data_IF_864040953123
#
_entry.id   IF_864040953123
#
_cell.length_a   1.000
_cell.length_b   1.000
_cell.length_c   1.000
_cell.angle_alpha   90.00
_cell.angle_beta   90.00
_cell.angle_gamma   90.00
#
_symmetry.space_group_name_H-M   'P 1'
#
loop_
_entity.id
_entity.type
_entity.pdbx_description
1 polymer ?
#
# COMPACT_ATOMS: atom_id res chain seq x y z
N UNK A 1 -42.93 -47.80 36.46
CA UNK A 1 -44.52 -47.50 37.14
C UNK A 1 -44.54 -46.39 36.41
N UNK A 2 -45.66 -46.51 35.37
CA UNK A 2 -47.23 -45.85 34.94
C UNK A 2 -46.49 -44.70 35.37
N UNK A 3 -46.78 -43.67 34.15
CA UNK A 3 -47.92 -43.97 32.85
C UNK A 3 -48.95 -42.79 33.04
N UNK A 4 -49.16 -41.68 32.23
CA UNK A 4 -50.32 -41.14 31.89
C UNK A 4 -50.27 -40.24 30.66
N UNK A 5 -50.46 -40.53 29.52
CA UNK A 5 -50.98 -39.69 28.26
C UNK A 5 -52.73 -39.63 28.46
N UNK A 6 -52.62 -37.61 28.06
CA UNK A 6 -53.78 -37.56 27.72
C UNK A 6 -53.91 -36.45 26.27
N UNK A 7 -54.67 -36.97 25.88
CA UNK A 7 -55.54 -36.77 24.10
C UNK A 7 -55.95 -35.30 24.02
N UNK A 8 -55.82 -35.04 22.89
CA UNK A 8 -56.43 -34.03 22.09
C UNK A 8 -58.14 -34.05 21.85
N UNK A 9 -58.51 -32.81 21.99
CA UNK A 9 -59.40 -32.81 20.81
C UNK A 9 -59.40 -31.82 19.91
N UNK A 10 -60.40 -32.62 18.57
CA UNK A 10 -60.51 -31.64 17.31
C UNK A 10 -61.78 -31.08 17.83
N UNK A 11 -62.31 -29.74 16.53
CA UNK A 11 -64.03 -29.15 16.57
C UNK A 11 -63.57 -29.20 15.61
N UNK A 12 -65.14 -29.84 14.48
CA UNK A 12 -66.10 -29.93 13.76
C UNK A 12 -66.08 -28.90 13.21
N UNK A 13 -66.75 -28.88 11.77
CA UNK A 13 -67.19 -28.10 10.71
C UNK A 13 -68.51 -27.63 11.05
N UNK A 14 -68.99 -26.40 10.71
CA UNK A 14 -70.03 -26.51 10.05
C UNK A 14 -70.49 -24.90 9.50
N UNK A 15 -70.62 -25.09 7.89
CA UNK A 15 -70.59 -24.02 7.32
C UNK A 15 -72.23 -23.60 6.99
N UNK A 16 -72.27 -21.87 6.84
CA UNK A 16 -73.48 -21.50 6.45
C UNK A 16 -73.27 -20.34 4.82
N UNK A 17 -73.80 -20.40 4.00
CA UNK A 17 -73.76 -19.66 2.93
C UNK A 17 -74.75 -18.50 3.11
N UNK A 18 -74.39 -17.17 2.71
CA UNK A 18 -75.68 -16.39 1.98
C UNK A 18 -74.90 -15.49 1.04
N UNK A 19 -75.81 -15.63 -0.07
CA UNK A 19 -75.20 -14.41 -1.27
C UNK A 19 -75.25 -12.74 -1.28
N UNK A 20 -74.81 -12.04 -1.58
CA UNK A 20 -75.56 -10.91 -2.57
C UNK A 20 -74.92 -10.29 -3.47
N UNK A 21 -75.41 -9.80 -4.14
CA UNK A 21 -74.67 -9.59 -5.43
C UNK A 21 -74.64 -7.55 -5.53
N UNK A 22 -73.59 -6.75 -5.68
CA UNK A 22 -73.39 -5.85 -6.68
C UNK A 22 -72.52 -5.69 -7.14
N UNK A 23 -72.89 -5.29 -8.74
CA UNK A 23 -72.35 -4.72 -10.20
C UNK A 23 -71.02 -3.74 -9.16
N UNK A 24 -69.84 -3.42 -10.04
CA UNK A 24 -69.07 -2.23 -9.86
C UNK A 24 -67.74 -2.27 -10.80
N UNK A 25 -67.75 -2.30 -11.96
CA UNK A 25 -66.75 -2.31 -13.30
C UNK A 25 -65.70 -1.07 -12.78
N UNK A 26 -65.03 -1.30 -12.56
CA UNK A 26 -63.87 -0.54 -12.30
C UNK A 26 -62.39 -0.99 -12.86
N UNK A 27 -62.39 -0.67 -14.72
CA UNK A 27 -61.34 -0.71 -15.61
C UNK A 27 -59.63 0.04 -15.06
N UNK A 28 -59.01 -0.92 -13.83
CA UNK A 28 -57.55 -1.07 -13.73
C UNK A 28 -56.82 -1.66 -15.06
N UNK A 29 -56.37 -0.73 -15.71
CA UNK A 29 -55.24 -1.52 -16.52
C UNK A 29 -54.17 -1.31 -16.22
N UNK A 30 -53.77 -3.11 -15.76
CA UNK A 30 -52.77 -3.12 -15.52
C UNK A 30 -51.35 -3.63 -16.88
N UNK A 31 -50.65 -2.10 -16.22
CA UNK A 31 -49.48 -2.38 -16.85
C UNK A 31 -49.04 -3.63 -16.10
N UNK A 32 -48.20 -4.57 -17.09
CA UNK A 32 -47.98 -6.15 -16.86
C UNK A 32 -46.41 -5.17 -16.70
N UNK A 33 -45.37 -5.40 -15.74
CA UNK A 33 -44.32 -5.55 -15.74
C UNK A 33 -44.04 -7.05 -16.33
N UNK A 34 -43.07 -6.73 -17.11
CA UNK A 34 -42.41 -8.03 -17.85
C UNK A 34 -40.95 -8.31 -16.83
N UNK A 35 -40.97 -8.94 -16.40
CA UNK A 35 -39.36 -9.23 -15.29
C UNK A 35 -38.25 -9.49 -16.04
N UNK A 36 -37.51 -8.57 -16.82
CA UNK A 36 -36.87 -8.72 -17.84
C UNK A 36 -36.15 -6.99 -18.48
N UNK A 37 -35.87 -6.52 -17.11
CA UNK A 37 -34.62 -5.32 -17.69
C UNK A 37 -34.42 -4.62 -16.21
N UNK A 38 -32.52 -5.24 -15.94
CA UNK A 38 -32.19 -5.15 -14.31
C UNK A 38 -31.21 -3.36 -15.10
N UNK A 39 -32.13 -2.28 -15.62
CA UNK A 39 -31.84 -1.01 -15.42
C UNK A 39 -31.94 -0.68 -14.28
N UNK A 40 -30.95 -0.18 -14.13
CA UNK A 40 -31.03 -0.01 -12.78
C UNK A 40 -31.22 1.92 -12.70
N UNK A 41 -32.34 1.94 -12.21
CA UNK A 41 -32.68 3.48 -12.11
C UNK A 41 -32.12 4.17 -11.55
N UNK A 42 -32.13 5.43 -13.22
CA UNK A 42 -30.93 6.31 -13.53
C UNK A 42 -30.82 7.70 -11.96
N UNK A 43 -31.56 7.26 -11.22
CA UNK A 43 -31.61 7.49 -9.42
C UNK A 43 -30.86 7.43 -8.56
N UNK A 44 -31.06 5.65 -8.67
CA UNK A 44 -29.78 5.06 -7.82
C UNK A 44 -28.61 5.32 -7.65
N UNK A 45 -27.54 5.54 -6.59
CA UNK A 45 -26.34 5.62 -6.36
C UNK A 45 -25.48 4.53 -6.63
N UNK A 46 -24.51 5.64 -7.29
CA UNK A 46 -23.30 4.29 -8.04
C UNK A 46 -22.23 4.04 -6.10
N UNK A 47 -22.65 2.68 -5.98
CA UNK A 47 -21.78 2.01 -4.99
C UNK A 47 -20.69 1.75 -4.96
N UNK A 48 -19.45 2.05 -4.36
CA UNK A 48 -18.47 1.40 -4.37
C UNK A 48 -17.66 1.22 -2.81
N UNK A 49 -16.44 0.50 -2.63
CA UNK A 49 -16.32 0.04 -1.16
C UNK A 49 -15.06 0.74 -0.72
N UNK A 50 -14.25 0.94 0.30
CA UNK A 50 -13.24 1.30 0.11
C UNK A 50 -12.82 0.72 1.97
N UNK A 51 -11.74 -0.09 2.36
CA UNK A 51 -11.25 -0.44 3.24
C UNK A 51 -9.63 -0.11 3.66
N UNK A 52 -9.68 -0.30 5.06
CA UNK A 52 -8.32 -0.22 5.50
C UNK A 52 -8.36 -0.45 7.10
N UNK A 53 -7.29 -1.02 8.01
CA UNK A 53 -7.50 -1.09 9.06
C UNK A 53 -7.20 -0.38 9.78
N UNK A 54 -7.90 -0.09 10.93
CA UNK A 54 -7.84 0.68 12.00
C UNK A 54 -8.04 0.67 13.53
N UNK A 55 -7.97 1.47 14.27
CA UNK A 55 -7.36 1.30 15.46
C UNK A 55 -7.32 -0.44 16.07
N UNK A 56 -5.83 -0.72 15.30
CA UNK A 56 -5.21 -2.30 15.60
C UNK A 56 -4.08 -1.63 15.92
N UNK A 57 -3.52 -2.69 16.61
CA UNK A 57 -1.78 -2.58 17.45
C UNK A 57 -0.76 -2.69 16.09
N UNK A 58 -1.00 -3.32 15.14
CA UNK A 58 -0.41 -3.12 13.88
C UNK A 58 -0.59 -1.93 12.94
N UNK A 59 -0.47 -2.32 11.71
CA UNK A 59 -0.81 -0.83 10.59
C UNK A 59 -1.66 -0.59 10.57
N UNK A 60 -1.95 0.91 10.62
CA UNK A 60 -3.55 1.67 10.48
C UNK A 60 -3.11 2.77 9.58
N UNK A 61 -4.42 2.35 8.66
CA UNK A 61 -4.68 3.14 7.52
C UNK A 61 -5.50 3.90 6.92
N UNK A 62 -6.28 4.73 8.25
CA UNK A 62 -7.77 4.99 8.55
C UNK A 62 -7.81 6.76 7.09
N UNK A 63 -6.45 7.05 7.08
CA UNK A 63 -6.40 8.14 5.95
C UNK A 63 -7.33 7.45 4.41
N UNK A 64 -6.56 6.16 4.35
CA UNK A 64 -7.57 5.47 2.77
C UNK A 64 -9.13 5.69 2.84
N UNK A 65 -9.87 5.36 4.13
CA UNK A 65 -11.52 5.89 3.64
C UNK A 65 -11.54 6.86 3.85
N UNK A 66 -11.04 7.83 4.74
CA UNK A 66 -11.49 9.13 4.64
C UNK A 66 -11.20 10.10 3.47
N UNK A 67 -10.35 9.93 3.15
CA UNK A 67 -9.56 10.47 1.64
C UNK A 67 -11.27 9.54 0.29
N UNK A 68 -11.40 8.66 0.44
CA UNK A 68 -12.12 8.16 -0.41
C UNK A 68 -14.12 9.12 -0.36
N UNK A 69 -14.24 9.21 1.49
CA UNK A 69 -15.53 10.14 1.85
C UNK A 69 -14.73 11.32 0.98
N UNK A 70 -14.38 11.97 1.52
CA UNK A 70 -13.97 13.48 0.94
C UNK A 70 -13.93 13.48 -0.80
N UNK A 71 -13.31 12.62 -1.00
CA UNK A 71 -13.70 12.45 -2.66
C UNK A 71 -14.77 12.65 -3.17
N UNK A 72 -15.83 11.47 -2.62
CA UNK A 72 -17.03 11.30 -2.99
C UNK A 72 -18.20 12.75 -2.62
N UNK A 73 -17.52 13.15 -1.52
CA UNK A 73 -18.56 15.00 -1.23
C UNK A 73 -18.48 15.71 -2.39
N UNK A 74 -17.15 15.49 -2.66
CA UNK A 74 -16.41 16.43 -4.04
C UNK A 74 -16.82 16.06 -5.32
N UNK A 75 -17.20 14.93 -5.67
CA UNK A 75 -18.25 14.07 -6.62
C UNK A 75 -19.49 14.58 -6.67
N UNK A 76 -20.10 14.70 -5.46
CA UNK A 76 -21.37 14.85 -5.48
C UNK A 76 -21.78 16.03 -5.54
N UNK A 77 -21.20 16.96 -5.18
CA UNK A 77 -21.47 18.65 -4.71
C UNK A 77 -21.64 19.13 -6.36
N UNK A 78 -19.97 18.29 -6.96
CA UNK A 78 -19.65 18.59 -8.62
C UNK A 78 -21.01 17.86 -9.66
N UNK A 79 -22.25 17.33 -9.24
CA UNK A 79 -23.17 16.92 -9.99
C UNK A 79 -23.03 15.36 -10.05
N UNK A 80 -22.40 14.87 -9.45
CA UNK A 80 -22.35 13.50 -9.32
C UNK A 80 -21.74 12.89 -10.83
N UNK A 81 -21.65 11.37 -11.17
CA UNK A 81 -21.72 11.10 -12.02
C UNK A 81 -22.67 10.85 -12.94
N UNK A 82 -22.67 11.10 -14.16
CA UNK A 82 -23.98 10.95 -14.93
C UNK A 82 -25.15 11.61 -14.24
N UNK A 83 -25.17 12.21 -13.36
CA UNK A 83 -25.94 12.99 -12.25
C UNK A 83 -26.37 12.13 -10.83
N UNK A 84 -25.81 10.85 -10.88
CA UNK A 84 -26.01 9.86 -9.69
C UNK A 84 -24.75 10.13 -9.06
N UNK A 85 -25.24 10.23 -7.57
CA UNK A 85 -24.62 10.48 -6.66
C UNK A 85 -23.50 9.84 -6.05
N UNK A 86 -22.33 9.22 -5.96
CA UNK A 86 -21.33 8.53 -5.69
C UNK A 86 -21.30 8.45 -4.34
N UNK A 87 -21.50 6.52 -3.98
CA UNK A 87 -21.72 6.13 -2.25
C UNK A 87 -20.47 5.16 -2.23
N UNK A 88 -19.84 5.82 -0.94
CA UNK A 88 -18.63 5.46 -0.24
C UNK A 88 -19.20 4.60 0.69
N UNK A 89 -19.14 3.35 0.52
CA UNK A 89 -18.91 2.47 1.72
C UNK A 89 -17.54 1.94 2.55
N UNK A 90 -17.48 2.56 3.59
CA UNK A 90 -16.02 1.93 4.52
C UNK A 90 -16.34 0.80 5.08
N UNK A 91 -15.22 0.47 5.52
CA UNK A 91 -14.96 -1.33 5.90
C UNK A 91 -14.09 -1.26 6.72
N UNK A 92 -14.02 -1.48 7.86
CA UNK A 92 -12.50 -1.75 8.90
C UNK A 92 -12.06 -3.23 9.01
N UNK A 93 -11.10 -3.55 8.47
CA UNK A 93 -10.94 -4.62 8.52
C UNK A 93 -9.77 -5.31 9.47
N UNK A 94 -8.75 -4.50 10.11
CA UNK A 94 -8.88 -5.35 11.34
C UNK A 94 -7.29 -5.76 11.32
N UNK A 95 -6.43 -5.54 10.04
CA UNK A 95 -5.42 -6.37 10.23
C UNK A 95 -5.80 -7.57 10.45
N UNK A 96 -7.34 -8.29 9.85
CA UNK A 96 -7.82 -9.62 10.35
C UNK A 96 -8.38 -10.24 8.95
N UNK A 97 -7.85 -11.75 8.89
CA UNK A 97 -7.94 -12.36 7.50
C UNK A 97 -9.43 -12.55 7.02
N UNK A 98 -10.16 -12.72 8.58
CA UNK A 98 -11.58 -13.08 8.33
C UNK A 98 -12.55 -11.97 7.94
N UNK A 99 -12.15 -10.85 9.00
CA UNK A 99 -13.09 -9.32 8.72
C UNK A 99 -12.79 -9.17 7.39
N UNK A 100 -11.34 -9.10 6.68
CA UNK A 100 -10.98 -8.91 4.77
C UNK A 100 -11.79 -9.81 4.70
N UNK A 101 -11.96 -10.91 4.56
CA UNK A 101 -13.10 -11.52 3.80
C UNK A 101 -14.99 -11.45 4.01
N UNK A 102 -14.91 -10.26 5.09
CA UNK A 102 -16.24 -9.98 5.40
C UNK A 102 -16.65 -8.52 4.77
N UNK A 103 -15.45 -7.81 4.50
CA UNK A 103 -15.31 -6.36 4.03
C UNK A 103 -15.43 -6.49 2.54
N UNK A 104 -15.16 -7.73 1.84
CA UNK A 104 -15.22 -8.11 0.26
C UNK A 104 -16.60 -8.83 0.09
N UNK A 105 -17.14 -9.59 1.18
CA UNK A 105 -18.56 -10.33 0.87
C UNK A 105 -19.73 -8.85 1.31
N UNK A 106 -19.65 -8.21 2.05
CA UNK A 106 -20.31 -6.83 2.46
C UNK A 106 -20.18 -5.96 1.17
N UNK A 107 -19.36 -6.34 0.58
CA UNK A 107 -19.01 -4.90 -1.22
C UNK A 107 -20.08 -6.24 -2.16
N UNK A 108 -20.45 -7.10 -2.55
CA UNK A 108 -21.17 -8.62 -2.78
C UNK A 108 -22.33 -7.83 -2.57
N UNK A 109 -22.52 -7.92 -1.32
CA UNK A 109 -24.52 -7.81 -0.64
C UNK A 109 -24.86 -6.91 -1.00
N UNK A 110 -24.01 -5.29 -0.94
CA UNK A 110 -24.01 -3.68 -1.24
C UNK A 110 -24.16 -3.83 -2.46
N UNK A 111 -24.10 -4.51 -3.20
CA UNK A 111 -23.46 -4.34 -4.82
C UNK A 111 -23.02 -3.19 -5.17
N UNK A 112 -21.64 -3.25 -4.48
CA UNK A 112 -20.77 -2.32 -5.02
C UNK A 112 -19.82 -2.66 -6.72
N UNK A 113 -19.92 -1.69 -7.21
CA UNK A 113 -19.22 -1.49 -8.63
C UNK A 113 -17.90 -1.94 -8.66
N UNK A 114 -17.38 -1.47 -7.40
CA UNK A 114 -15.64 -1.72 -7.50
C UNK A 114 -15.34 -1.13 -5.98
N UNK A 115 -14.19 -2.30 -5.68
CA UNK A 115 -13.50 -1.81 -4.73
C UNK A 115 -12.36 -1.47 -4.74
N UNK A 116 -12.13 0.20 -3.95
CA UNK A 116 -11.16 1.30 -4.43
C UNK A 116 -10.36 1.84 -3.82
N UNK A 117 -8.98 2.01 -3.83
CA UNK A 117 -7.94 2.76 -2.67
C UNK A 117 -8.23 2.22 -1.66
N UNK A 118 -7.78 0.67 -1.32
CA UNK A 118 -8.05 0.17 -0.27
C UNK A 118 -6.41 -1.07 0.05
N UNK A 119 -6.24 -0.54 1.69
CA UNK A 119 -5.48 -1.82 1.87
C UNK A 119 -5.56 -2.35 2.90
N UNK A 120 -4.93 -3.59 2.37
CA UNK A 120 -5.30 -4.97 3.02
C UNK A 120 -3.84 -5.64 3.36
N UNK A 121 -3.34 -6.94 3.92
CA UNK A 121 -2.06 -7.46 4.24
C UNK A 121 -3.10 -9.17 3.74
N UNK A 122 -4.16 -9.00 3.66
CA UNK A 122 -5.22 -10.02 3.43
C UNK A 122 -5.55 -10.98 2.18
N UNK A 123 -4.68 -10.61 1.03
CA UNK A 123 -5.10 -10.78 -0.27
C UNK A 123 -5.84 -12.33 -0.63
N UNK A 124 -5.45 -13.10 0.10
CA UNK A 124 -5.80 -14.85 0.27
C UNK A 124 -7.14 -14.72 0.47
N UNK A 125 -7.70 -13.57 1.50
CA UNK A 125 -8.77 -13.93 1.87
C UNK A 125 -10.19 -12.41 1.68
N UNK A 126 -9.39 -11.83 1.13
CA UNK A 126 -10.49 -10.91 0.43
C UNK A 126 -10.62 -10.98 -1.03
N UNK A 127 -9.21 -11.00 -1.65
CA UNK A 127 -9.91 -11.11 -3.16
C UNK A 127 -10.39 -12.48 -3.85
N UNK A 128 -10.62 -13.90 -3.43
CA UNK A 128 -11.78 -14.47 -3.80
C UNK A 128 -12.73 -14.21 -3.63
N UNK A 129 -13.53 -14.09 -2.86
CA UNK A 129 -14.96 -13.11 -3.04
C UNK A 129 -15.34 -12.61 -4.30
N UNK A 130 -14.16 -11.33 -4.30
CA UNK A 130 -14.36 -10.18 -5.28
C UNK A 130 -14.40 -11.03 -6.42
N UNK A 131 -13.80 -11.86 -7.00
CA UNK A 131 -13.40 -12.77 -7.81
C UNK A 131 -14.87 -13.84 -8.30
N UNK A 132 -15.30 -14.03 -7.95
CA UNK A 132 -17.00 -14.85 -8.13
C UNK A 132 -17.70 -13.92 -7.97
N UNK A 133 -17.50 -13.05 -7.52
CA UNK A 133 -18.76 -11.51 -7.75
C UNK A 133 -18.71 -10.95 -8.37
N UNK A 134 -17.25 -10.76 -9.21
CA UNK A 134 -17.20 -10.66 -10.34
C UNK A 134 -16.61 -8.48 -10.33
N UNK A 135 -16.02 -8.42 -9.01
CA UNK A 135 -16.36 -7.16 -8.57
C UNK A 135 -14.96 -6.53 -8.72
N UNK A 136 -14.46 -5.82 -9.61
CA UNK A 136 -12.56 -5.09 -9.68
C UNK A 136 -12.41 -4.51 -8.45
N UNK A 137 -10.66 -4.83 -8.19
CA UNK A 137 -10.65 -3.95 -6.73
C UNK A 137 -9.22 -3.34 -7.64
N UNK A 138 -9.47 -2.04 -7.47
CA UNK A 138 -8.60 -0.54 -8.46
C UNK A 138 -7.67 -0.12 -7.23
N UNK A 139 -6.81 0.32 -7.60
CA UNK A 139 -5.52 0.34 -6.94
C UNK A 139 -5.48 0.36 -5.46
N UNK A 140 -5.24 -0.46 -5.06
CA UNK A 140 -5.02 -0.89 -4.02
C UNK A 140 -3.55 -0.60 -3.57
N UNK A 141 -3.45 -0.91 -2.16
CA UNK A 141 -2.04 -0.52 -2.08
C UNK A 141 -0.85 -0.85 -2.22
N UNK A 142 -0.72 -2.16 -2.42
CA UNK A 142 -0.20 -2.94 -2.72
C UNK A 142 1.17 -3.75 -2.45
N UNK A 143 0.49 -4.36 -1.43
CA UNK A 143 1.73 -5.31 -0.57
C UNK A 143 1.09 -6.67 -0.65
N UNK A 144 -0.65 -7.61 -1.19
CA UNK A 144 -0.23 -8.20 -1.12
C UNK A 144 -0.29 -8.98 -2.75
N UNK A 145 0.45 -10.38 -2.47
CA UNK A 145 0.58 -10.95 -3.97
C UNK A 145 -0.80 -11.00 -5.11
N UNK A 146 -2.07 -10.95 -4.23
CA UNK A 146 -3.18 -10.89 -4.63
C UNK A 146 -3.53 -9.83 -5.73
N UNK A 147 -2.96 -8.56 -4.95
CA UNK A 147 -2.92 -7.57 -5.65
C UNK A 147 -2.20 -7.78 -7.09
N UNK A 148 -1.54 -8.76 -7.28
CA UNK A 148 -0.71 -8.10 -8.51
C UNK A 148 -0.63 -9.72 -9.39
N UNK A 149 -1.51 -10.65 -9.39
CA UNK A 149 -1.86 -11.39 -9.43
C UNK A 149 -3.32 -11.92 -10.30
N UNK A 150 -4.18 -11.05 -9.19
CA UNK A 150 -5.81 -11.37 -9.69
C UNK A 150 -6.13 -10.89 -11.04
N UNK A 151 -6.41 -11.48 -11.81
CA UNK A 151 -7.05 -10.66 -13.00
C UNK A 151 -8.17 -10.09 -13.00
N UNK A 152 -9.09 -9.36 -11.58
CA UNK A 152 -9.81 -8.38 -11.06
C UNK A 152 -9.36 -7.50 -10.43
N UNK A 153 -7.59 -7.56 -10.37
CA UNK A 153 -7.17 -6.41 -10.01
C UNK A 153 -6.43 -5.34 -10.70
N UNK A 154 -6.46 -3.76 -10.55
CA UNK A 154 -5.85 -3.29 -10.94
C UNK A 154 -5.36 -2.05 -10.67
N UNK A 155 -3.77 -2.69 -10.39
CA UNK A 155 -2.79 -1.86 -9.57
C UNK A 155 -2.46 -0.64 -10.07
N UNK A 156 -2.53 0.65 -9.57
CA UNK A 156 -2.30 1.73 -9.98
C UNK A 156 -0.24 2.41 -9.48
N UNK A 157 0.49 1.60 -8.90
CA UNK A 157 1.40 1.70 -8.63
C UNK A 157 1.90 -0.25 -8.70
N UNK A 158 3.24 -0.27 -8.49
CA UNK A 158 3.67 -1.71 -8.98
C UNK A 158 4.32 -2.14 -7.39
N UNK A 159 3.70 -1.51 -6.52
CA UNK A 159 3.91 -2.38 -4.82
C UNK A 159 5.18 -2.32 -4.58
N UNK A 160 5.16 -3.20 -3.27
CA UNK A 160 6.67 -3.13 -2.82
C UNK A 160 8.06 -3.18 -3.68
N UNK A 161 7.20 -4.78 -4.69
CA UNK A 161 8.43 -4.54 -5.58
C UNK A 161 9.12 -3.82 -6.46
N UNK A 162 8.57 -2.45 -7.22
CA UNK A 162 9.14 -1.42 -7.64
C UNK A 162 9.70 -0.75 -6.58
N UNK A 163 9.29 -0.37 -5.13
CA UNK A 163 9.62 0.57 -4.66
C UNK A 163 11.41 -0.22 -4.44
N UNK A 164 11.38 -1.46 -3.93
CA UNK A 164 12.41 -2.08 -4.10
C UNK A 164 13.59 -2.43 -4.36
N UNK A 165 13.42 -2.95 -6.05
CA UNK A 165 14.17 -2.49 -6.99
C UNK A 165 14.40 -1.14 -6.98
N UNK A 166 13.15 -0.17 -7.04
CA UNK A 166 14.06 1.23 -7.06
C UNK A 166 15.32 1.80 -5.97
N UNK A 167 14.75 1.24 -5.06
CA UNK A 167 15.53 1.52 -3.90
C UNK A 167 16.95 1.28 -4.20
N UNK A 168 17.13 -0.42 -4.45
CA UNK A 168 18.50 -1.11 -4.89
C UNK A 168 19.01 0.07 -5.82
N UNK A 169 18.62 0.24 -7.06
CA UNK A 169 19.19 1.62 -7.86
C UNK A 169 19.34 2.51 -7.57
N UNK A 170 18.69 3.63 -6.37
CA UNK A 170 18.81 4.54 -5.81
C UNK A 170 20.54 4.69 -5.05
N UNK A 171 20.36 3.95 -4.08
CA UNK A 171 21.23 2.78 -2.97
C UNK A 171 22.53 2.75 -4.40
N UNK A 172 22.51 1.73 -4.94
CA UNK A 172 23.41 1.69 -5.83
C UNK A 172 24.97 3.14 -6.62
N UNK A 173 24.04 3.92 -7.11
CA UNK A 173 24.49 5.18 -7.15
C UNK A 173 25.33 6.14 -5.72
N UNK A 174 24.92 5.66 -4.42
CA UNK A 174 25.57 6.42 -3.84
C UNK A 174 26.53 5.22 -2.31
N UNK A 175 26.18 4.40 -2.85
CA UNK A 175 26.91 3.50 -1.41
C UNK A 175 27.54 2.28 -2.54
N UNK A 176 28.73 1.64 -1.35
CA UNK A 176 29.31 0.32 -2.04
C UNK A 176 28.54 -0.91 -1.76
N UNK A 177 28.73 -1.11 -0.22
CA UNK A 177 27.73 -1.93 0.26
C UNK A 177 26.43 -1.55 1.00
N UNK A 178 25.65 -2.43 0.95
CA UNK A 178 24.48 -2.26 1.51
C UNK A 178 23.80 -3.23 2.10
N UNK A 179 23.11 -2.64 3.36
CA UNK A 179 22.46 -4.06 4.36
C UNK A 179 20.96 -3.31 4.55
N UNK A 180 19.88 -4.50 3.92
CA UNK A 180 18.45 -4.56 4.15
C UNK A 180 18.16 -5.06 5.52
N UNK A 181 17.53 -4.38 6.34
CA UNK A 181 16.87 -4.93 7.27
C UNK A 181 15.11 -4.98 7.39
N UNK A 182 14.48 -6.21 7.18
CA UNK A 182 13.58 -6.30 6.89
C UNK A 182 12.40 -7.48 7.98
N UNK A 183 11.33 -7.23 7.80
CA UNK A 183 10.81 -8.32 8.65
C UNK A 183 10.94 -9.82 8.54
N UNK A 184 11.29 -10.47 9.83
CA UNK A 184 11.72 -12.16 10.12
C UNK A 184 10.29 -12.85 9.61
N UNK A 185 9.29 -12.52 8.75
CA UNK A 185 8.53 -13.35 7.82
C UNK A 185 8.77 -14.19 6.65
N UNK A 186 7.41 -14.91 6.07
CA UNK A 186 7.13 -15.21 4.68
C UNK A 186 7.21 -14.45 3.60
N UNK A 187 6.09 -13.44 3.92
CA UNK A 187 6.58 -12.18 3.09
C UNK A 187 7.62 -11.36 2.92
N UNK A 188 8.75 -11.15 4.22
CA UNK A 188 9.60 -10.84 4.07
C UNK A 188 10.84 -10.96 3.46
N UNK A 189 10.36 -12.67 2.94
CA UNK A 189 11.92 -13.46 2.17
C UNK A 189 11.98 -13.05 1.25
N UNK A 190 11.19 -12.50 0.67
CA UNK A 190 11.03 -12.05 -1.28
C UNK A 190 11.70 -10.64 -1.30
N UNK A 191 11.95 -9.80 0.27
CA UNK A 191 12.38 -8.24 -0.38
C UNK A 191 13.90 -8.25 -0.64
N UNK A 192 14.72 -9.07 0.27
CA UNK A 192 16.05 -9.24 -0.95
C UNK A 192 16.63 -9.12 -1.76
N UNK A 193 15.50 -10.05 -2.77
CA UNK A 193 15.83 -10.14 -4.31
C UNK A 193 15.03 -9.15 -5.00
N UNK A 194 14.34 -8.76 -4.39
CA UNK A 194 13.63 -7.03 -5.08
C UNK A 194 14.16 -5.79 -5.03
N UNK A 195 15.25 -5.89 -3.79
CA UNK A 195 16.86 -4.84 -3.32
C UNK A 195 17.46 -5.22 -4.46
N UNK A 196 17.79 -6.10 -4.46
CA UNK A 196 19.15 -6.88 -4.67
C UNK A 196 18.63 -6.89 -6.49
N UNK A 197 17.77 -6.71 -7.11
CA UNK A 197 17.95 -6.37 -8.57
C UNK A 197 17.89 -5.26 -8.85
N UNK A 198 17.70 -4.07 -8.18
CA UNK A 198 18.45 -3.14 -8.49
C UNK A 198 19.82 -2.99 -8.14
N UNK A 199 20.26 -3.46 -7.09
CA UNK A 199 21.92 -3.46 -6.89
C UNK A 199 22.68 -3.76 -7.87
N UNK A 200 22.33 -5.48 -8.13
CA UNK A 200 23.04 -5.68 -9.43
C UNK A 200 23.03 -5.19 -10.88
N UNK A 201 21.99 -4.81 -11.34
CA UNK A 201 21.67 -4.05 -12.72
C UNK A 201 22.57 -2.98 -12.87
N UNK A 202 22.88 -2.31 -11.59
CA UNK A 202 24.04 -1.58 -10.87
C UNK A 202 25.11 -1.49 -10.92
N UNK A 203 25.67 -2.99 -11.02
CA UNK A 203 26.93 -3.77 -11.01
C UNK A 203 27.46 -3.33 -9.11
N UNK A 204 26.63 -3.65 -8.38
CA UNK A 204 26.61 -4.07 -6.53
C UNK A 204 26.78 -5.37 -6.45
N UNK A 205 27.35 -5.56 -5.25
CA UNK A 205 26.96 -6.81 -4.50
C UNK A 205 25.62 -6.66 -3.84
N UNK A 206 24.72 -7.88 -3.68
CA UNK A 206 23.81 -8.30 -3.09
C UNK A 206 23.42 -7.71 -1.60
N UNK A 207 22.52 -6.85 -1.12
CA UNK A 207 22.47 -6.43 0.55
C UNK A 207 22.75 -7.48 1.29
N UNK A 208 23.40 -7.48 2.33
CA UNK A 208 23.45 -8.14 3.35
C UNK A 208 22.07 -8.16 4.16
N UNK A 209 21.18 -9.57 4.12
CA UNK A 209 20.03 -9.61 4.77
C UNK A 209 19.93 -9.49 6.22
N UNK A 210 19.44 -8.67 7.17
CA UNK A 210 19.20 -8.70 8.28
C UNK A 210 17.61 -8.58 8.42
N UNK A 211 17.27 -10.07 9.30
CA UNK A 211 15.99 -10.25 9.95
C UNK A 211 15.76 -9.45 11.33
N UNK A 212 14.48 -8.95 10.87
CA UNK A 212 13.88 -8.47 12.39
C UNK A 212 12.64 -8.96 12.69
N UNK A 213 12.44 -9.12 14.08
CA UNK A 213 10.95 -9.83 14.74
C UNK A 213 10.20 -8.51 14.56
N UNK A 214 8.22 -8.38 13.95
CA UNK A 214 7.49 -7.89 13.98
C UNK A 214 7.49 -7.47 15.57
N UNK A 215 7.67 -8.03 16.60
CA UNK A 215 6.93 -7.14 17.70
C UNK A 215 7.77 -6.81 18.39
N UNK A 216 9.97 -6.67 18.22
CA UNK A 216 10.48 -5.96 18.69
C UNK A 216 10.25 -4.81 18.62
N UNK A 217 10.57 -4.36 20.76
CA UNK A 217 10.58 -2.89 21.16
C UNK A 217 11.72 -2.15 21.02
N UNK A 218 12.86 -2.89 20.80
CA UNK A 218 14.47 -2.34 20.20
C UNK A 218 14.75 -3.06 19.53
N UNK A 219 15.35 -2.58 18.64
CA UNK A 219 16.27 -3.62 17.13
C UNK A 219 18.03 -3.22 17.39
N UNK A 220 18.38 -2.62 18.75
CA UNK A 220 19.80 -2.57 18.86
C UNK A 220 20.95 -3.79 18.25
N UNK A 221 20.43 -4.73 18.36
CA UNK A 221 20.90 -6.09 17.86
C UNK A 221 21.04 -5.85 16.17
N UNK A 222 19.90 -5.71 15.35
CA UNK A 222 19.57 -5.28 14.27
C UNK A 222 20.62 -4.51 13.68
N UNK A 223 20.61 -3.48 14.34
CA UNK A 223 21.09 -2.13 14.25
C UNK A 223 22.54 -2.04 13.77
N UNK A 224 23.39 -3.17 14.43
CA UNK A 224 24.52 -3.46 14.83
C UNK A 224 25.14 -4.62 14.26
N UNK A 225 24.00 -5.47 13.10
CA UNK A 225 24.47 -6.45 12.36
C UNK A 225 24.41 -5.74 10.78
N UNK A 226 23.15 -4.76 10.87
CA UNK A 226 23.07 -4.23 9.84
C UNK A 226 24.37 -3.01 9.34
N UNK A 227 25.01 -2.40 10.21
CA UNK A 227 26.47 -1.52 10.16
C UNK A 227 27.06 -2.83 9.75
N UNK A 228 27.71 -3.48 10.54
CA UNK A 228 28.97 -4.53 10.37
C UNK A 228 27.92 -5.09 8.72
N UNK A 229 26.87 -4.85 8.22
CA UNK A 229 26.90 -5.85 7.23
C UNK A 229 26.87 -4.58 5.79
N UNK A 230 26.59 -3.73 6.55
CA UNK A 230 26.71 -2.45 5.12
C UNK A 230 28.59 -2.43 5.15
N UNK A 231 29.28 -2.78 5.35
CA UNK A 231 30.73 -2.45 5.48
C UNK A 231 31.06 -1.21 6.44
N UNK A 232 30.77 -0.68 7.66
CA UNK A 232 31.07 0.55 8.86
C UNK A 232 32.30 -0.78 9.08
N UNK A 233 33.20 0.30 9.00
CA UNK A 233 34.48 0.45 10.24
C UNK A 233 33.99 0.06 11.38
N UNK A 234 34.66 -1.13 11.96
CA UNK A 234 34.40 -0.88 13.77
C UNK A 234 34.24 0.11 14.95
N UNK A 235 35.20 1.08 14.21
CA UNK A 235 34.88 2.11 14.79
C UNK A 235 33.96 3.63 14.53
N UNK A 236 33.41 3.05 13.88
CA UNK A 236 31.51 3.86 13.50
C UNK A 236 30.75 2.77 14.93
N UNK A 237 31.72 1.83 15.11
CA UNK A 237 30.37 1.32 16.78
C UNK A 237 30.05 2.22 18.09
N UNK A 238 29.27 2.30 18.56
CA UNK A 238 29.21 2.82 19.68
C UNK A 238 29.33 1.33 20.51
N UNK A 239 30.76 1.52 21.28
CA UNK A 239 30.71 0.40 22.60
C UNK A 239 30.02 -0.10 22.92
N UNK A 240 29.14 -1.16 22.54
CA UNK A 240 28.29 -1.83 23.42
C UNK A 240 28.12 -1.94 25.35
N UNK A 241 27.43 -2.18 26.03
CA UNK A 241 27.88 -2.43 27.46
C UNK A 241 28.51 -3.79 27.39
N UNK A 242 29.50 -3.47 27.81
CA UNK A 242 30.75 -4.39 28.42
C UNK A 242 30.05 -5.76 29.47
N UNK A 243 29.47 -6.66 28.87
CA UNK A 243 29.24 -7.51 30.36
C UNK A 243 29.83 -8.14 30.51
N UNK A 244 30.78 -8.06 32.02
CA UNK A 244 32.03 -8.16 32.43
C UNK A 244 31.91 -9.18 32.75
N UNK A 245 33.11 -10.18 32.18
CA UNK A 245 33.70 -11.14 33.04
C UNK A 245 34.88 -11.17 32.72
N UNK A 246 35.78 -11.31 34.01
CA UNK A 246 36.94 -11.65 34.59
C UNK A 246 38.31 -11.77 33.84
N UNK A 247 39.32 -11.06 34.57
CA UNK A 247 40.64 -11.27 34.89
C UNK A 247 41.64 -12.44 33.95
N UNK A 248 42.10 -12.04 33.64
CA UNK A 248 43.70 -12.57 32.67
C UNK A 248 44.55 -11.46 32.24
N UNK A 249 45.77 -11.34 33.67
CA UNK A 249 47.00 -11.08 33.46
C UNK A 249 47.95 -11.77 32.40
N UNK A 250 48.50 -10.91 31.38
CA UNK A 250 49.69 -11.00 30.52
C UNK A 250 50.16 -10.36 30.29
N UNK A 251 51.06 -9.95 30.83
CA UNK A 251 52.19 -8.90 30.50
C UNK A 251 53.21 -10.24 29.02
N UNK A 252 53.25 -9.11 28.20
CA UNK A 252 53.76 -9.76 26.43
C UNK A 252 54.70 -7.99 26.17
N UNK A 253 55.42 -7.73 26.26
CA UNK A 253 56.26 -6.90 25.65
C UNK A 253 56.98 -7.00 24.22
N UNK A 254 56.03 -6.53 23.21
CA UNK A 254 56.99 -6.91 22.03
C UNK A 254 56.49 -5.80 20.69
N UNK A 255 58.02 -5.34 20.85
CA UNK A 255 58.20 -4.15 20.32
C UNK A 255 57.97 -4.42 18.89
N UNK A 256 57.84 -4.00 17.47
CA UNK A 256 58.37 -4.17 16.38
C UNK A 256 57.76 -3.03 15.64
N UNK A 257 59.22 -2.06 15.29
CA UNK A 257 58.57 -1.00 14.64
C UNK A 257 58.63 -1.67 13.25
N UNK A 258 57.74 -1.27 12.28
CA UNK A 258 57.55 -1.79 11.19
C UNK A 258 56.60 -0.10 10.27
N UNK A 259 57.76 0.55 9.99
CA UNK A 259 57.24 2.16 9.16
C UNK A 259 56.74 1.33 7.61
N UNK A 260 55.50 0.83 7.92
CA UNK A 260 54.70 0.78 6.82
C UNK A 260 53.77 1.88 6.43
N UNK A 261 54.93 2.55 5.03
CA UNK A 261 53.27 3.45 4.97
C UNK A 261 52.54 3.63 3.65
N UNK A 262 51.52 2.88 4.28
CA UNK A 262 50.15 2.87 4.05
C UNK A 262 49.99 4.19 2.80
N UNK A 263 50.60 4.41 1.76
CA UNK A 263 49.33 5.44 0.35
C UNK A 263 48.33 5.22 0.56
N UNK A 264 47.71 5.71 1.11
CA UNK A 264 46.57 5.96 0.83
C UNK A 264 46.15 6.46 -0.16
N UNK A 265 45.49 5.88 -1.34
CA UNK A 265 45.11 6.50 -2.34
C UNK A 265 43.68 6.85 -1.83
N UNK A 266 43.33 8.13 -2.28
CA UNK A 266 42.17 8.19 -1.82
C UNK A 266 41.03 7.81 -2.76
N UNK A 267 40.57 6.77 -2.25
CA UNK A 267 39.38 6.11 -3.50
C UNK A 267 38.26 6.93 -2.63
N UNK A 268 37.25 7.48 -3.99
CA UNK A 268 36.11 8.28 -3.70
C UNK A 268 35.12 8.05 -2.52
N UNK A 269 34.54 8.61 -1.30
CA UNK A 269 34.09 8.41 -0.67
C UNK A 269 32.79 7.68 -1.02
N UNK A 270 33.42 6.12 -1.05
CA UNK A 270 31.96 5.29 -1.01
C UNK A 270 31.19 5.11 -0.03
N UNK A 271 30.37 5.73 0.18
CA UNK A 271 29.46 5.38 2.00
C UNK A 271 29.10 3.66 2.06
N UNK A 272 28.85 3.73 3.18
CA UNK A 272 27.99 2.17 3.90
C UNK A 272 26.51 3.00 3.59
N UNK A 273 25.63 2.03 3.64
CA UNK A 273 24.05 1.91 3.57
C UNK A 273 23.31 1.10 4.09
N UNK A 274 22.58 1.62 5.32
CA UNK A 274 21.20 0.71 5.39
C UNK A 274 20.27 0.67 5.12
N UNK A 275 19.45 0.51 4.56
CA UNK A 275 18.12 0.38 4.24
C UNK A 275 17.24 -0.60 5.17
N UNK A 276 16.08 -0.05 5.29
CA UNK A 276 14.79 -0.56 6.57
C UNK A 276 13.46 -0.37 5.32
N UNK A 277 12.99 -1.71 5.49
CA UNK A 277 11.67 -2.18 4.82
C UNK A 277 10.82 -2.92 5.99
N UNK A 278 10.63 -2.29 7.13
CA UNK A 278 9.91 -2.38 8.59
C UNK A 278 8.18 -1.98 8.96
N UNK A 279 8.19 -1.32 7.56
CA UNK A 279 6.69 -0.18 7.50
C UNK A 279 6.74 0.54 9.23
N UNK A 280 5.57 0.58 9.96
CA UNK A 280 6.08 1.49 10.95
C UNK A 280 7.09 1.56 11.71
N UNK A 281 7.59 -0.21 11.81
CA UNK A 281 8.64 -0.37 13.17
C UNK A 281 9.88 0.27 12.36
N UNK A 282 10.13 0.71 11.28
CA UNK A 282 11.29 1.23 10.68
C UNK A 282 11.76 2.45 11.58
N UNK A 283 10.43 3.45 12.14
CA UNK A 283 10.94 4.33 13.00
C UNK A 283 11.80 3.91 14.28
N UNK A 284 11.15 2.68 15.08
CA UNK A 284 11.89 1.99 16.37
C UNK A 284 13.31 1.53 15.81
N UNK A 285 13.04 0.90 14.66
CA UNK A 285 14.80 0.52 14.20
C UNK A 285 15.44 1.71 13.85
N UNK A 286 15.44 2.80 13.81
CA UNK A 286 16.07 3.86 13.52
C UNK A 286 16.03 4.76 14.87
N UNK A 287 15.43 4.82 15.95
CA UNK A 287 16.22 4.97 17.15
C UNK A 287 16.52 4.44 17.73
N UNK A 288 17.28 3.06 17.39
CA UNK A 288 17.74 1.85 17.75
C UNK A 288 18.87 1.88 17.09
N UNK A 289 19.06 2.40 15.84
CA UNK A 289 20.29 2.53 14.81
C UNK A 289 20.90 3.94 15.39
N UNK A 290 20.34 4.52 15.83
CA UNK A 290 21.01 6.19 16.22
C UNK A 290 22.08 6.15 17.66
N UNK A 291 20.93 5.56 18.32
CA UNK A 291 21.76 5.05 19.57
C UNK A 291 23.54 4.09 19.36
N UNK A 292 23.31 3.09 18.11
CA UNK A 292 24.38 2.13 17.80
C UNK A 292 25.15 3.14 17.03
N UNK A 293 25.27 4.05 16.28
CA UNK A 293 25.92 4.47 15.34
C UNK A 293 26.64 5.65 16.18
N UNK A 294 27.98 6.04 15.49
CA UNK A 294 28.73 7.03 16.64
C UNK A 294 28.51 8.19 15.66
N UNK A 295 28.56 9.77 16.00
CA UNK A 295 28.52 11.03 15.68
C UNK A 295 28.82 10.98 13.94
N UNK A 296 30.20 10.55 13.82
CA UNK A 296 30.81 10.85 12.63
C UNK A 296 30.90 9.42 11.51
N UNK A 297 29.90 8.89 11.74
CA UNK A 297 29.55 7.53 10.89
C UNK A 297 29.46 7.70 9.43
N UNK A 298 29.83 7.68 8.47
CA UNK A 298 29.71 7.72 6.72
C UNK A 298 28.61 6.97 6.25
N UNK A 299 27.82 6.11 7.66
CA UNK A 299 26.41 5.36 7.27
C UNK A 299 25.50 5.91 6.39
N UNK A 300 25.03 6.41 5.95
CA UNK A 300 23.68 6.97 4.80
C UNK A 300 22.50 5.58 4.99
N UNK A 301 21.73 6.47 5.82
CA UNK A 301 20.25 5.68 5.73
C UNK A 301 19.49 5.82 4.49
N UNK A 302 18.17 4.80 4.50
CA UNK A 302 17.39 4.90 3.24
C UNK A 302 16.61 4.06 3.58
N UNK A 303 15.26 4.09 3.30
CA UNK A 303 14.00 3.54 3.10
C UNK A 303 12.97 3.87 1.83
N UNK A 304 12.22 2.73 1.78
CA UNK A 304 11.06 2.34 0.97
C UNK A 304 9.62 3.29 1.42
N UNK A 305 8.79 4.20 0.41
CA UNK A 305 7.69 4.93 0.32
C UNK A 305 6.97 4.16 1.30
N UNK A 306 6.36 4.66 2.77
CA UNK A 306 5.55 3.90 3.84
C UNK A 306 6.03 4.42 4.99
N UNK A 307 7.51 4.17 5.12
CA UNK A 307 8.28 4.26 6.35
C UNK A 307 9.55 5.24 6.69
N UNK A 308 9.46 6.59 5.83
CA UNK A 308 10.24 7.87 5.71
C UNK A 308 9.01 8.81 5.07
N UNK A 309 8.05 9.52 5.95
CA UNK A 309 7.17 10.37 5.32
C UNK A 309 7.95 11.89 5.60
N UNK A 310 7.04 13.04 5.35
CA UNK A 310 7.29 14.30 5.50
C UNK A 310 6.68 14.34 7.40
N UNK A 311 5.66 13.72 7.77
CA UNK A 311 4.66 13.82 8.84
C UNK A 311 6.22 13.17 9.94
N UNK A 312 7.12 11.93 9.67
CA UNK A 312 7.54 11.76 10.84
C UNK A 312 9.36 12.45 10.56
N UNK A 313 9.57 13.26 9.36
CA UNK A 313 10.75 14.57 9.78
C UNK A 313 10.45 15.44 10.30
N UNK A 314 9.37 15.90 10.42
CA UNK A 314 8.78 17.11 10.77
C UNK A 314 8.50 16.45 12.69
N UNK A 315 8.14 15.25 13.14
CA UNK A 315 7.89 14.56 14.59
C UNK A 315 9.39 14.26 14.77
N UNK A 316 10.37 14.26 14.43
CA UNK A 316 11.54 13.69 14.44
C UNK A 316 12.87 15.03 14.70
N UNK A 317 12.20 16.16 14.19
CA UNK A 317 12.89 17.94 14.78
C UNK A 317 13.09 18.05 13.38
N UNK A 318 12.46 18.41 12.48
CA UNK A 318 12.42 18.73 10.88
C UNK A 318 14.09 19.07 10.55
N UNK A 319 14.71 20.23 10.14
CA UNK A 319 15.79 20.60 9.98
C UNK A 319 16.82 19.69 10.81
N UNK A 320 16.63 19.60 12.09
CA UNK A 320 17.24 18.93 13.01
C UNK A 320 17.14 17.33 13.39
N UNK A 321 16.18 16.98 12.28
CA UNK A 321 15.80 15.10 12.35
C UNK A 321 16.93 14.63 11.89
N UNK A 322 17.26 13.51 12.51
CA UNK A 322 18.26 13.01 12.49
C UNK A 322 18.03 12.34 11.06
N UNK A 323 16.72 12.08 10.15
CA UNK A 323 16.87 11.69 8.90
C UNK A 323 17.04 12.73 7.91
N UNK A 324 17.75 13.47 8.65
CA UNK A 324 18.20 14.53 7.48
C UNK A 324 19.27 14.01 6.57
N UNK A 325 19.26 13.83 5.28
CA UNK A 325 20.13 13.10 3.84
C UNK A 325 19.67 11.36 3.82
N UNK A 326 18.74 11.11 4.97
CA UNK A 326 18.06 9.85 4.43
C UNK A 326 17.48 9.88 3.12
N UNK A 327 17.88 8.81 2.22
CA UNK A 327 17.17 8.80 0.91
C UNK A 327 15.54 8.30 1.27
N UNK A 328 14.87 8.31 0.05
CA UNK A 328 13.39 7.77 -0.21
C UNK A 328 13.10 7.25 -1.59
N UNK A 329 12.96 6.06 -1.66
CA UNK A 329 12.12 5.54 -2.98
C UNK A 329 10.30 5.56 -2.86
N UNK A 330 9.83 6.71 -3.75
CA UNK A 330 7.75 6.60 -3.58
C UNK A 330 7.49 6.20 -4.68
N UNK A 331 6.27 5.69 -4.96
CA UNK A 331 5.69 5.96 -6.01
C UNK A 331 5.70 6.75 -7.00
N UNK A 332 4.98 8.78 -6.05
CA UNK A 332 4.41 8.84 -6.37
C UNK A 332 5.51 10.81 -6.23
N UNK A 333 5.02 11.61 -6.74
CA UNK A 333 5.77 12.65 -6.93
C UNK A 333 5.49 13.24 -4.86
N UNK A 334 6.88 13.86 -4.12
CA UNK A 334 6.97 14.34 -3.21
C UNK A 334 5.36 14.89 -2.96
N UNK A 335 5.11 15.26 -1.56
CA UNK A 335 3.65 15.75 -1.31
C UNK A 335 3.69 17.32 -1.44
N UNK A 336 4.65 17.82 -1.51
CA UNK A 336 4.83 19.24 -2.08
C UNK A 336 4.61 19.60 -3.44
N UNK A 337 4.86 18.75 -4.61
CA UNK A 337 4.82 18.57 -5.90
C UNK A 337 3.15 19.27 -6.37
N UNK A 338 3.30 20.51 -7.40
CA UNK A 338 2.21 21.39 -7.62
C UNK A 338 0.96 20.25 -8.31
N UNK A 339 1.32 18.49 -8.95
CA UNK A 339 0.78 17.51 -9.43
C UNK A 339 -0.62 17.66 -8.22
N UNK A 340 -0.63 17.83 -7.02
CA UNK A 340 -1.02 17.14 -5.78
C UNK A 340 -2.49 18.59 -5.47
N UNK A 341 -2.13 19.38 -6.32
CA UNK A 341 -2.75 20.93 -6.17
C UNK A 341 -4.66 20.31 -6.33
N UNK A 342 -5.05 19.72 -6.99
CA UNK A 342 -6.45 19.35 -7.10
C UNK A 342 -6.76 18.50 -5.34
N UNK A 343 -5.75 17.56 -5.14
CA UNK A 343 -5.87 16.48 -3.70
C UNK A 343 -5.94 18.13 -3.11
N UNK A 344 -4.87 18.60 -2.31
CA UNK A 344 -5.12 19.26 -0.98
C UNK A 344 -6.46 20.42 -1.13
N UNK A 345 -7.09 20.69 -2.66
CA UNK A 345 -8.02 21.76 -2.48
C UNK A 345 -9.57 20.45 -2.34
N UNK A 346 -9.46 19.55 -3.01
CA UNK A 346 -10.76 18.96 -2.38
C UNK A 346 -10.31 18.18 -0.68
N UNK A 347 -9.66 17.91 -0.24
CA UNK A 347 -9.14 17.96 0.96
C UNK A 347 -9.36 18.75 1.87
N UNK A 348 -9.34 20.12 1.67
CA UNK A 348 -9.55 21.55 2.28
C UNK A 348 -10.58 21.88 2.25
N UNK A 349 -11.52 21.67 0.99
CA UNK A 349 -13.24 21.58 1.00
C UNK A 349 -13.72 20.82 1.11
N UNK A 350 -13.44 19.50 1.17
CA UNK A 350 -14.52 18.63 1.60
C UNK A 350 -14.01 17.14 2.66
N UNK A 351 -12.68 17.87 3.20
CA UNK A 351 -12.47 16.56 4.42
C UNK A 351 -12.83 17.36 5.95
N UNK A 352 -13.63 18.30 5.72
CA UNK A 352 -14.60 18.96 7.27
C UNK A 352 -13.47 18.46 8.65
N UNK A 353 -12.00 19.23 8.38
CA UNK A 353 -11.04 19.14 9.44
C UNK A 353 -11.30 17.54 9.52
N UNK A 354 -11.11 16.49 8.79
CA UNK A 354 -10.72 15.21 8.84
C UNK A 354 -9.65 15.19 9.32
N UNK A 355 -8.66 14.87 10.41
CA UNK A 355 -7.46 15.02 10.65
C UNK A 355 -6.81 13.45 10.46
N UNK A 356 -7.40 12.93 9.99
CA UNK A 356 -6.73 11.20 9.14
C UNK A 356 -6.76 11.45 8.45
N UNK A 357 -6.34 12.56 7.21
CA UNK A 357 -6.16 12.63 6.06
C UNK A 357 -4.31 13.40 5.82
N UNK A 358 -3.70 12.32 5.91
CA UNK A 358 -2.53 13.27 5.69
C UNK A 358 -2.21 13.12 3.97
N UNK A 359 -1.79 14.30 3.53
CA UNK A 359 -1.32 14.35 2.15
C UNK A 359 -0.02 14.42 1.76
N UNK A 360 1.36 13.75 2.57
CA UNK A 360 1.44 13.24 2.57
C UNK A 360 1.71 11.10 2.81
N UNK A 361 0.90 10.94 2.89
CA UNK A 361 0.58 9.65 3.33
C UNK A 361 0.22 8.82 1.86
N UNK A 362 1.08 7.83 1.75
CA UNK A 362 0.70 7.10 0.39
C UNK A 362 -0.38 6.42 -0.04
N UNK A 363 -0.58 6.11 1.07
CA UNK A 363 -2.55 5.39 0.88
C UNK A 363 -3.61 6.45 0.75
N UNK A 364 -3.26 7.33 1.53
CA UNK A 364 -4.34 8.75 1.00
C UNK A 364 -4.01 9.39 -0.45
N UNK A 365 -2.31 9.13 -0.79
CA UNK A 365 -2.10 9.64 -2.04
C UNK A 365 -3.28 8.53 -3.27
N UNK A 366 -2.91 7.39 -2.85
CA UNK A 366 -3.10 6.32 -3.66
C UNK A 366 -4.53 5.64 -4.03
N UNK A 367 -5.05 5.83 -2.71
CA UNK A 367 -6.38 5.81 -2.52
C UNK A 367 -7.00 7.87 -3.90
N UNK A 368 -6.50 8.56 -3.93
CA UNK A 368 -6.70 9.91 -4.68
C UNK A 368 -6.65 9.17 -6.19
N UNK A 369 -5.51 8.50 -6.32
CA UNK A 369 -5.76 8.30 -7.99
C UNK A 369 -6.18 6.98 -7.94
N UNK A 370 -6.42 6.15 -7.48
CA UNK A 370 -7.59 5.15 -7.50
C UNK A 370 -9.11 5.69 -8.17
N UNK A 371 -9.61 6.99 -7.13
CA UNK A 371 -10.47 7.42 -7.46
C UNK A 371 -10.83 8.13 -8.19
N UNK A 372 -9.56 8.78 -9.20
CA UNK A 372 -9.23 9.34 -10.30
C UNK A 372 -9.73 8.31 -11.32
N UNK A 373 -9.35 7.51 -11.31
CA UNK A 373 -9.57 6.22 -12.14
C UNK A 373 -10.83 6.01 -12.09
N UNK A 374 -11.31 5.13 -11.11
CA UNK A 374 -12.62 4.90 -11.35
C UNK A 374 -14.05 6.61 -11.75
N UNK A 375 -13.50 7.26 -11.73
CA UNK A 375 -14.24 8.04 -11.93
C UNK A 375 -14.45 8.30 -13.56
N UNK A 376 -12.89 8.63 -13.99
CA UNK A 376 -12.75 8.34 -15.31
C UNK A 376 -13.09 7.53 -16.14
N UNK A 377 -13.70 6.29 -15.29
CA UNK A 377 -14.11 4.94 -16.16
C UNK A 377 -15.80 4.99 -16.05
N UNK A 378 -15.44 5.25 -14.78
CA UNK A 378 -17.69 5.85 -14.83
C UNK A 378 -18.15 6.81 -15.69
N UNK A 379 -17.44 7.65 -16.10
CA UNK A 379 -17.50 9.13 -16.82
C UNK A 379 -17.81 8.44 -18.36
N UNK A 380 -16.76 7.56 -18.62
CA UNK A 380 -16.82 6.90 -19.92
C UNK A 380 -18.00 5.89 -19.98
N UNK A 381 -18.56 5.29 -19.19
CA UNK A 381 -19.86 4.21 -19.57
C UNK A 381 -20.94 4.81 -20.22
N UNK A 382 -21.66 4.10 -19.86
CA UNK A 382 -23.14 4.50 -20.63
C UNK A 382 -23.76 4.45 -19.54
N UNK A 383 -24.39 5.70 -19.06
CA UNK A 383 -25.27 6.21 -17.95
C UNK A 383 -26.25 4.94 -17.15
N UNK A 384 -26.76 4.32 -18.22
CA UNK A 384 -27.76 3.18 -18.19
C UNK A 384 -27.25 1.50 -18.06
N UNK A 385 -25.91 1.54 -18.09
CA UNK A 385 -24.76 0.70 -18.17
C UNK A 385 -23.37 0.71 -17.35
N UNK A 386 -24.09 1.04 -15.83
CA UNK A 386 -22.60 0.98 -14.68
C UNK A 386 -22.80 -0.16 -13.63
N UNK A 387 -22.27 -0.97 -13.78
CA UNK A 387 -22.05 -1.95 -13.05
C UNK A 387 -20.55 -2.63 -12.91
N UNK A 388 -20.15 -3.72 -12.32
CA UNK A 388 -19.00 -3.98 -11.84
C UNK A 388 -18.43 -4.55 -13.26
N UNK A 389 -19.52 -5.17 -14.18
CA UNK A 389 -18.84 -5.95 -15.17
C UNK A 389 -18.61 -4.96 -16.31
N UNK A 390 -19.48 -3.88 -16.39
CA UNK A 390 -18.83 -2.70 -16.95
C UNK A 390 -17.71 -1.89 -17.05
N UNK A 391 -17.39 -1.62 -15.77
CA UNK A 391 -16.16 -1.07 -15.24
C UNK A 391 -14.95 -1.88 -15.31
N UNK A 392 -15.13 -3.79 -14.95
CA UNK A 392 -14.04 -4.09 -15.17
C UNK A 392 -13.62 -4.51 -16.61
N UNK A 393 -15.12 -4.50 -17.44
CA UNK A 393 -14.68 -4.34 -19.34
C UNK A 393 -14.02 -2.88 -19.45
N UNK A 394 -14.35 -1.79 -19.13
CA UNK A 394 -13.58 -0.75 -19.55
C UNK A 394 -12.19 -0.40 -19.32
N UNK A 395 -11.76 -1.21 -18.43
CA UNK A 395 -10.46 -1.25 -17.52
C UNK A 395 -9.83 -2.68 -18.67
N UNK A 396 -10.28 -3.16 -19.18
CA UNK A 396 -9.59 -4.40 -19.60
C UNK A 396 -9.54 -4.56 -21.32
N UNK A 397 -10.81 -3.38 -21.63
CA UNK A 397 -10.48 -2.92 -23.02
C UNK A 397 -9.52 -1.73 -23.49
N UNK A 398 -8.95 -1.27 -22.13
CA UNK A 398 -8.14 -0.55 -22.33
C UNK A 398 -8.11 0.98 -22.21
N UNK A 399 -9.51 1.05 -21.41
CA UNK A 399 -9.82 2.22 -20.48
C UNK A 399 -8.50 3.08 -20.11
N UNK A 400 -8.18 4.69 -21.00
CA UNK A 400 -7.18 5.15 -20.50
C UNK A 400 -7.05 6.08 -19.30
N UNK A 401 -6.44 5.93 -18.14
CA UNK A 401 -6.95 7.45 -17.44
C UNK A 401 -5.68 8.63 -17.30
N UNK A 402 -5.70 9.58 -17.72
CA UNK A 402 -4.38 10.50 -16.92
C UNK A 402 -4.63 10.98 -15.43
N UNK A 403 -3.46 10.99 -14.88
CA UNK A 403 -3.36 11.26 -13.32
C UNK A 403 -3.42 12.05 -12.94
N UNK A 404 -3.32 13.50 -14.05
CA UNK A 404 -2.60 14.70 -13.90
C UNK A 404 -1.18 14.69 -13.38
N UNK A 405 -0.06 13.95 -13.62
CA UNK A 405 0.88 14.23 -13.65
C UNK A 405 1.61 13.02 -12.36
N UNK A 406 0.57 12.50 -11.27
CA UNK A 406 0.91 11.50 -10.43
C UNK A 406 1.51 10.50 -10.56
N UNK A 407 1.11 9.55 -12.03
CA UNK A 407 1.29 8.86 -12.55
C UNK A 407 1.85 8.86 -13.78
N UNK A 408 2.89 8.21 -14.34
CA UNK A 408 2.44 8.03 -16.32
C UNK A 408 0.88 7.55 -16.37
N UNK A 409 -0.07 7.73 -17.36
CA UNK A 409 -0.57 7.32 -17.76
C UNK A 409 -1.38 5.77 -17.46
N UNK A 410 -2.27 5.33 -16.93
CA UNK A 410 -2.94 3.82 -16.51
C UNK A 410 -3.52 3.63 -17.56
N UNK A 411 -3.19 2.46 -18.24
CA UNK A 411 -4.04 1.75 -18.63
C UNK A 411 -4.17 -0.01 -18.54
N UNK A 412 -4.88 -0.95 -18.73
CA UNK A 412 -4.65 -2.68 -18.08
C UNK A 412 -5.38 -3.55 -19.49
N UNK A 413 -4.90 -3.02 -20.54
CA UNK A 413 -5.18 -3.93 -21.69
C UNK A 413 -4.06 -5.32 -21.40
N UNK A 414 -4.06 -6.10 -21.96
CA UNK A 414 -2.79 -7.41 -22.06
C UNK A 414 -1.48 -6.85 -22.36
N UNK A 415 -1.49 -5.92 -23.25
CA UNK A 415 -0.91 -5.77 -24.05
C UNK A 415 0.45 -4.85 -23.06
N UNK A 416 -0.68 -4.06 -22.28
CA UNK A 416 0.27 -2.69 -21.56
C UNK A 416 0.86 -3.61 -20.22
N UNK A 417 0.73 -4.68 -20.08
CA UNK A 417 0.97 -5.89 -19.00
C UNK A 417 2.72 -5.24 -18.54
N UNK A 418 3.36 -5.48 -18.02
CA UNK A 418 4.35 -5.37 -17.76
C UNK A 418 4.72 -7.10 -17.56
N UNK A 419 5.31 -7.78 -18.09
CA UNK A 419 6.38 -9.34 -18.03
C UNK A 419 7.07 -9.67 -17.12
N UNK A 420 6.71 -9.16 -15.72
CA UNK A 420 7.34 -8.90 -14.58
C UNK A 420 6.93 -10.16 -13.76
N UNK A 421 7.63 -11.69 -13.86
CA UNK A 421 7.35 -12.75 -12.73
C UNK A 421 6.95 -11.88 -11.54
N UNK A 422 5.79 -13.34 -11.12
CA UNK A 422 5.30 -12.74 -9.90
C UNK A 422 4.40 -11.56 -9.87
N UNK A 423 4.49 -10.75 -10.92
CA UNK A 423 3.72 -9.54 -10.74
C UNK A 423 2.78 -9.33 -11.89
N UNK A 424 2.36 -10.22 -12.83
CA UNK A 424 1.79 -9.81 -13.35
C UNK A 424 0.39 -9.36 -13.99
N UNK A 425 0.11 -8.12 -13.20
CA UNK A 425 -0.74 -6.89 -13.11
C UNK A 425 -0.14 -5.58 -13.32
N UNK A 426 0.96 -5.86 -13.09
CA UNK A 426 1.61 -4.26 -13.02
C UNK A 426 1.90 -3.88 -14.98
N UNK A 427 1.39 -2.54 -14.28
CA UNK A 427 1.01 -1.60 -15.88
C UNK A 427 1.69 -0.29 -15.83
N UNK A 428 2.19 -0.05 -14.64
CA UNK A 428 3.25 1.11 -14.30
C UNK A 428 4.91 0.87 -12.91
N UNK A 429 5.31 0.73 -13.03
CA UNK A 429 6.87 0.00 -12.65
C UNK A 429 7.49 1.57 -13.04
N UNK A 430 6.86 2.93 -12.37
CA UNK A 430 7.52 3.78 -12.01
C UNK A 430 7.93 4.28 -10.31
N UNK A 431 8.97 4.60 -9.95
CA UNK A 431 9.45 5.04 -8.81
C UNK A 431 9.83 6.69 -8.82
N UNK A 432 9.71 7.62 -7.45
CA UNK A 432 10.48 8.70 -7.71
C UNK A 432 11.61 8.72 -6.60
N UNK A 433 12.41 9.28 -7.00
CA UNK A 433 13.81 9.05 -5.52
C UNK A 433 13.90 10.58 -5.01
N UNK A 434 13.73 10.05 -3.85
CA UNK A 434 13.67 11.71 -3.25
C UNK A 434 14.94 11.18 -1.69
N UNK A 435 15.10 12.24 -1.13
CA UNK A 435 16.32 12.75 0.20
C UNK A 435 15.08 13.78 0.95
N UNK A 436 15.26 13.26 2.20
CA UNK A 436 15.16 14.06 3.40
C UNK A 436 16.47 15.19 3.23
N UNK A 437 16.18 16.92 3.03
CA UNK A 437 16.85 18.31 2.87
C UNK A 437 16.13 19.16 3.45
N UNK A 438 16.96 19.70 4.29
CA UNK A 438 16.46 21.07 5.40
C UNK A 438 15.06 21.10 5.95
N UNK A 439 14.87 19.62 6.70
CA UNK A 439 13.46 19.23 7.24
C UNK A 439 12.57 18.20 5.92
N UNK A 440 13.13 18.45 4.71
CA UNK A 440 11.81 18.46 3.77
C UNK A 440 12.53 17.16 3.11
N UNK A 441 11.10 15.90 3.09
CA UNK A 441 11.25 15.12 1.93
C UNK A 441 11.36 16.01 0.53
N UNK A 442 11.98 15.66 -0.43
CA UNK A 442 12.59 16.68 -1.52
C UNK A 442 13.16 15.65 -2.44
N UNK A 443 12.08 15.59 -4.00
CA UNK A 443 12.81 14.89 -4.66
C UNK A 443 14.53 15.14 -5.48
N UNK A 444 15.23 13.96 -5.67
CA UNK A 444 16.25 13.61 -5.95
C UNK A 444 16.54 14.50 -7.32
N UNK A 445 15.48 14.27 -7.93
CA UNK A 445 15.43 14.08 -9.20
C UNK A 445 14.09 14.54 -10.03
N UNK A 446 13.87 15.27 -11.17
CA UNK A 446 12.36 15.57 -11.65
C UNK A 446 12.15 14.03 -12.10
N UNK A 447 10.56 13.81 -12.35
CA UNK A 447 9.90 12.75 -12.86
C UNK A 447 10.20 11.61 -12.56
N UNK A 448 9.82 10.33 -12.55
CA UNK A 448 9.86 9.65 -12.97
C UNK A 448 11.00 7.86 -13.15
N UNK A 449 11.34 7.39 -12.67
CA UNK A 449 12.09 6.05 -12.72
C UNK A 449 11.32 4.88 -13.11
N UNK A 450 11.47 4.49 -14.62
CA UNK A 450 11.00 3.09 -14.71
C UNK A 450 12.22 2.28 -14.15
N UNK A 451 11.03 0.99 -13.41
CA UNK A 451 12.32 0.37 -12.88
C UNK A 451 11.68 -1.21 -13.75
N UNK A 452 11.04 -1.26 -14.57
CA UNK A 452 9.93 -2.37 -15.31
C UNK A 452 11.40 -3.64 -15.38
N UNK A 453 12.64 -2.93 -16.56
CA UNK A 453 13.70 -4.01 -16.96
C UNK A 453 14.67 -4.07 -15.68
N UNK A 454 14.52 -3.63 -14.42
CA UNK A 454 15.50 -4.43 -13.13
C UNK A 454 14.57 -5.85 -12.99
N UNK A 455 13.22 -5.47 -12.59
CA UNK A 455 11.85 -6.34 -11.87
C UNK A 455 12.10 -7.79 -13.44
N UNK A 456 12.38 -7.33 -14.39
CA UNK A 456 12.10 -8.43 -15.91
C UNK A 456 13.26 -9.21 -15.84
N UNK A 457 14.47 -8.96 -15.36
CA UNK A 457 16.11 -9.09 -15.58
C UNK A 457 16.50 -9.88 -13.88
N UNK A 458 15.77 -9.68 -13.10
CA UNK A 458 15.69 -10.11 -12.04
C UNK A 458 15.92 -11.81 -12.24
N UNK A 459 17.29 -12.56 -11.69
CA UNK A 459 17.42 -13.51 -11.52
C UNK A 459 17.30 -13.94 -9.85
N UNK A 460 16.42 -15.38 -10.81
CA UNK A 460 16.55 -16.42 -9.46
C UNK A 460 17.63 -16.21 -8.36
N UNK A 461 17.85 -16.27 -7.07
CA UNK A 461 18.42 -16.91 -6.35
C UNK A 461 17.47 -18.13 -5.71
N UNK A 462 18.04 -19.02 -6.20
CA UNK A 462 17.72 -20.44 -6.08
C UNK A 462 18.44 -21.33 -5.05
#
# INVERSE_FOLDING_TARGET
MNGRRRPFPRPSNTALVAACAAAGALLVSGCGSLPGSSGGSRDQPITVMTWAPNETKATNMPGMPAMAQAYARWVNDNGGIHGRPLRVLTCNERNDSITASHCAQRAADEKAVAVVGSYSQHGRSFMPPLEVMGIPYIGGYGLSEEEFTSPFSYPVNGGQATLLAGNGRQLASVCNQVALVRPDTIAGDALPELLDAGLVESHREPATDVRAPEDASDYTRQAQEALTGAGAAEDSLAAGPSAGTGTGAGTGTGTSTGTGTRTSTASGNSASCVTAALEKRTNTFFDSFRRVQKDNSQVRIASILGSVQQSLVDSTGGRNSALEGTYATGWYPVADDPSWEPMRKVVKDYAFDDNRIDLADPGAQTTWIAYTVLKSVLTSLDPGDISARAVRTALDRGHSTDTGGLTPKLRWRYEDLLPIRDYPRIVNANVTYQVVRDGKLVAVRQGFVDVAQTLVKRKDTA
#
